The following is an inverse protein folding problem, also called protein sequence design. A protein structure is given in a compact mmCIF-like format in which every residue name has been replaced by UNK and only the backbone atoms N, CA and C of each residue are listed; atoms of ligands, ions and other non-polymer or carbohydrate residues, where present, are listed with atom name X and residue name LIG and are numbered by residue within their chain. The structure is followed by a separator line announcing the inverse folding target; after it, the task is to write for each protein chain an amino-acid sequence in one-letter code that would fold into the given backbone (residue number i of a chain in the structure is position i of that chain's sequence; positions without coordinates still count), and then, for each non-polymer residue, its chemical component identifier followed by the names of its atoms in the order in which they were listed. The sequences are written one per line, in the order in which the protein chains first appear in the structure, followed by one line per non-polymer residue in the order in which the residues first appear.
data_IF_398655259506
#
_entry.id   IF_398655259506
#
_cell.length_a   1.000
_cell.length_b   1.000
_cell.length_c   1.000
_cell.angle_alpha   90.00
_cell.angle_beta   90.00
_cell.angle_gamma   90.00
#
_symmetry.space_group_name_H-M   'P 1'
#
loop_
_entity.id
_entity.type
_entity.pdbx_description
1 polymer ?
#
# COMPACT_ATOMS: atom_id res chain seq x y z
N UNK A 1 50.13 -64.79 38.26
CA UNK A 1 49.68 -65.27 36.59
C UNK A 1 48.06 -65.27 37.08
N UNK A 2 47.57 -63.84 36.81
CA UNK A 2 45.93 -64.01 36.76
C UNK A 2 45.85 -62.71 36.03
N UNK A 3 45.28 -62.80 35.03
CA UNK A 3 44.63 -62.05 33.75
C UNK A 3 43.09 -61.92 34.30
N UNK A 4 43.36 -60.05 34.13
CA UNK A 4 42.35 -59.20 34.45
C UNK A 4 41.94 -58.77 33.03
N UNK A 5 40.62 -59.23 32.50
CA UNK A 5 40.08 -58.39 31.19
C UNK A 5 39.26 -57.37 31.31
N UNK A 6 39.67 -56.33 30.89
CA UNK A 6 38.75 -55.22 30.65
C UNK A 6 37.53 -54.84 29.66
N UNK A 7 36.73 -55.28 30.41
CA UNK A 7 35.60 -55.00 29.43
C UNK A 7 35.44 -53.40 28.76
N UNK A 8 35.80 -52.85 27.76
CA UNK A 8 35.54 -51.37 27.11
C UNK A 8 33.93 -52.08 26.72
N UNK A 9 33.62 -50.83 27.18
CA UNK A 9 31.69 -50.74 27.21
C UNK A 9 31.54 -49.06 26.49
N UNK A 10 31.50 -49.96 25.08
CA UNK A 10 31.51 -48.22 23.91
C UNK A 10 30.13 -48.04 23.79
N UNK A 11 30.19 -46.64 25.17
CA UNK A 11 28.34 -45.96 24.63
C UNK A 11 28.10 -45.34 23.59
N UNK A 12 27.99 -45.65 22.56
CA UNK A 12 27.22 -45.48 21.34
C UNK A 12 25.84 -44.17 21.65
N UNK A 13 26.12 -42.66 21.70
CA UNK A 13 25.65 -41.81 21.68
C UNK A 13 24.52 -41.38 20.70
N UNK A 14 23.36 -41.71 20.98
CA UNK A 14 22.65 -41.36 19.83
C UNK A 14 22.42 -39.72 19.91
N UNK A 15 22.90 -38.84 18.94
CA UNK A 15 22.38 -37.56 18.93
C UNK A 15 21.24 -37.82 18.20
N UNK A 16 20.19 -37.20 19.00
CA UNK A 16 18.90 -37.65 18.62
C UNK A 16 18.77 -35.97 17.68
N UNK A 17 18.80 -35.52 16.38
CA UNK A 17 18.78 -34.52 16.05
C UNK A 17 17.49 -33.98 15.55
N UNK A 18 16.94 -33.20 16.69
CA UNK A 18 14.74 -32.05 16.58
C UNK A 18 15.34 -31.74 14.95
N UNK A 19 15.44 -31.99 13.76
CA UNK A 19 14.39 -31.46 13.05
C UNK A 19 13.27 -30.18 12.82
N UNK A 20 13.78 -29.09 13.72
CA UNK A 20 12.91 -28.44 13.54
C UNK A 20 11.87 -27.97 12.55
N UNK A 21 10.82 -28.82 12.16
CA UNK A 21 9.98 -28.11 11.51
C UNK A 21 9.86 -26.52 11.11
N UNK A 22 11.02 -25.78 10.89
CA UNK A 22 10.68 -24.25 10.30
C UNK A 22 9.03 -23.58 9.20
N UNK A 23 8.10 -23.95 9.60
CA UNK A 23 6.91 -23.51 9.25
C UNK A 23 7.42 -22.23 8.02
N UNK A 24 7.76 -22.64 7.10
CA UNK A 24 7.82 -21.49 5.90
C UNK A 24 6.65 -21.13 6.04
N UNK A 25 6.08 -19.84 6.77
CA UNK A 25 4.90 -19.13 6.52
C UNK A 25 5.38 -18.35 5.15
N UNK A 26 4.78 -19.52 4.43
CA UNK A 26 5.01 -18.26 2.41
C UNK A 26 3.62 -17.35 3.04
N UNK A 27 4.24 -16.26 3.28
CA UNK A 27 3.00 -15.09 2.68
C UNK A 27 2.85 -15.22 1.55
N UNK A 28 1.64 -15.41 1.25
CA UNK A 28 1.09 -15.77 -0.50
C UNK A 28 0.87 -14.63 -0.25
N UNK A 29 1.02 -13.46 -1.11
CA UNK A 29 1.14 -12.32 -1.42
C UNK A 29 -0.25 -12.81 -2.68
N UNK A 30 -1.54 -12.96 -2.03
CA UNK A 30 -2.39 -13.17 -3.11
C UNK A 30 -2.71 -11.82 -4.41
N UNK A 31 -2.02 -12.22 -5.09
CA UNK A 31 -2.15 -10.98 -6.20
C UNK A 31 -3.13 -10.91 -6.39
N UNK A 32 -3.96 -9.50 -6.44
CA UNK A 32 -4.77 -9.03 -5.84
C UNK A 32 -5.81 -8.88 -7.57
N UNK A 33 -7.02 -8.67 -7.57
CA UNK A 33 -7.57 -9.03 -8.67
C UNK A 33 -7.57 -7.16 -8.85
N UNK A 34 -6.76 -6.94 -10.14
CA UNK A 34 -7.00 -5.45 -10.33
C UNK A 34 -7.92 -4.76 -10.68
N UNK A 35 -9.05 -5.78 -11.29
CA UNK A 35 -10.32 -5.01 -11.10
C UNK A 35 -10.95 -4.72 -9.78
N UNK A 36 -10.44 -4.97 -8.66
CA UNK A 36 -10.73 -4.84 -7.48
C UNK A 36 -10.59 -3.01 -6.60
N UNK A 37 -9.53 -2.39 -7.92
CA UNK A 37 -9.09 -1.03 -7.75
C UNK A 37 -10.24 -0.16 -8.07
N UNK A 38 -11.39 -0.49 -9.03
CA UNK A 38 -12.11 0.25 -9.38
C UNK A 38 -13.21 0.71 -8.04
N UNK A 39 -13.86 1.92 -8.19
CA UNK A 39 -14.62 2.39 -7.39
C UNK A 39 -13.82 3.58 -6.79
N UNK A 40 -14.37 4.17 -5.39
CA UNK A 40 -14.55 5.47 -4.55
C UNK A 40 -13.23 4.76 -3.29
N UNK A 41 -12.56 5.80 -3.05
CA UNK A 41 -11.47 5.54 -2.02
C UNK A 41 -11.14 7.07 -1.24
N UNK A 42 -11.20 7.07 -0.28
CA UNK A 42 -11.46 8.07 0.43
C UNK A 42 -10.09 7.79 1.64
N UNK A 43 -9.55 9.38 1.41
CA UNK A 43 -8.14 9.26 1.57
C UNK A 43 -8.02 9.33 2.97
N UNK A 44 -6.97 8.40 4.05
CA UNK A 44 -7.29 8.16 5.21
C UNK A 44 -5.18 8.42 6.01
N UNK A 45 -4.39 8.57 4.83
CA UNK A 45 -3.11 9.22 5.19
C UNK A 45 -2.77 9.80 4.07
N UNK A 46 -2.03 11.14 4.72
CA UNK A 46 -1.02 11.82 3.23
C UNK A 46 0.49 11.74 3.99
N UNK A 47 1.59 11.73 3.43
CA UNK A 47 2.80 11.63 3.63
C UNK A 47 3.23 13.06 4.14
N UNK A 48 4.22 13.42 5.00
CA UNK A 48 3.90 14.70 5.97
C UNK A 48 3.23 15.40 5.98
N UNK A 49 1.70 15.50 5.79
CA UNK A 49 0.37 16.12 6.51
C UNK A 49 0.35 15.96 7.97
N UNK A 50 -0.40 16.83 8.16
CA UNK A 50 -0.98 16.58 9.85
C UNK A 50 -2.05 15.31 10.01
N UNK A 51 -2.50 15.29 8.75
CA UNK A 51 -3.95 14.41 8.43
C UNK A 51 -5.22 14.87 9.21
N UNK A 52 -5.37 16.16 9.18
CA UNK A 52 -6.14 16.82 10.04
C UNK A 52 -6.89 17.54 9.32
N UNK A 53 -7.77 16.65 8.48
CA UNK A 53 -9.40 17.47 7.13
C UNK A 53 -10.47 17.62 7.60
N UNK A 54 -11.10 18.59 7.55
CA UNK A 54 -12.05 18.81 7.66
C UNK A 54 -12.98 18.17 6.70
N UNK A 55 -12.33 18.14 5.67
CA UNK A 55 -13.33 17.49 4.58
C UNK A 55 -11.83 16.61 3.94
N UNK A 56 -11.71 14.90 4.30
CA UNK A 56 -11.01 14.16 3.71
C UNK A 56 -10.70 14.08 2.04
N UNK A 57 -9.73 14.30 1.38
CA UNK A 57 -9.61 14.05 0.11
C UNK A 57 -10.03 12.56 -0.42
N UNK A 58 -11.11 12.67 -1.52
CA UNK A 58 -11.06 11.15 -2.04
C UNK A 58 -11.43 11.47 -3.31
N UNK A 59 -11.01 10.23 -4.39
CA UNK A 59 -10.80 9.31 -5.40
C UNK A 59 -11.84 8.26 -5.77
N UNK A 60 -12.34 8.85 -6.79
CA UNK A 60 -13.33 7.61 -7.76
C UNK A 60 -12.22 7.45 -9.32
N UNK A 61 -12.15 5.84 -9.00
CA UNK A 61 -11.05 5.19 -10.26
C UNK A 61 -12.32 4.79 -11.59
N UNK A 62 -11.91 4.79 -11.85
CA UNK A 62 -12.76 4.05 -13.37
C UNK A 62 -11.47 3.29 -13.92
N UNK A 63 -11.47 2.01 -14.00
CA UNK A 63 -10.12 1.29 -14.52
C UNK A 63 -10.69 0.90 -16.06
N UNK A 64 -12.10 0.93 -16.38
CA UNK A 64 -12.58 0.84 -18.27
C UNK A 64 -11.51 2.01 -19.14
N UNK A 65 -12.13 3.26 -18.30
CA UNK A 65 -11.36 4.54 -19.35
C UNK A 65 -10.47 5.01 -18.86
N UNK A 66 -9.33 4.15 -17.88
CA UNK A 66 -8.18 4.81 -17.19
C UNK A 66 -8.57 6.16 -16.49
N UNK A 67 -9.53 7.11 -15.75
CA UNK A 67 -10.20 8.04 -15.89
C UNK A 67 -9.96 8.03 -13.94
N UNK A 68 -9.70 8.96 -13.38
CA UNK A 68 -10.23 9.39 -12.25
C UNK A 68 -10.59 10.65 -11.99
N UNK A 69 -11.89 10.52 -10.91
CA UNK A 69 -12.51 12.18 -10.57
C UNK A 69 -12.43 12.33 -9.24
N UNK A 70 -12.96 13.32 -8.60
CA UNK A 70 -12.53 12.95 -6.85
C UNK A 70 -12.59 14.41 -6.69
N UNK A 71 -11.99 14.93 -4.93
CA UNK A 71 -12.22 16.25 -4.45
C UNK A 71 -10.61 16.23 -3.72
N UNK A 72 -10.35 17.06 -3.53
CA UNK A 72 -8.66 17.37 -3.25
C UNK A 72 -8.58 18.02 -1.90
N UNK A 73 -9.73 17.97 -0.68
CA UNK A 73 -10.16 18.46 0.25
C UNK A 73 -11.12 20.00 -0.01
N UNK A 74 -10.86 20.37 -1.17
CA UNK A 74 -11.66 21.63 -1.47
C UNK A 74 -12.14 21.33 -2.91
N UNK A 75 -11.60 21.46 -3.82
CA UNK A 75 -11.55 21.45 -5.32
C UNK A 75 -12.06 19.81 -5.78
N UNK A 76 -12.76 20.04 -7.32
CA UNK A 76 -13.06 18.78 -7.86
C UNK A 76 -12.16 18.65 -8.59
N UNK A 77 -11.66 17.13 -8.70
CA UNK A 77 -10.27 16.57 -9.74
C UNK A 77 -10.96 15.81 -10.79
N UNK A 78 -10.26 15.94 -11.64
CA UNK A 78 -10.31 14.44 -12.64
C UNK A 78 -9.16 14.78 -13.97
N UNK A 79 -9.00 13.73 -13.83
CA UNK A 79 -8.27 12.91 -15.07
C UNK A 79 -7.75 11.63 -15.68
N UNK A 80 -6.43 11.72 -15.84
CA UNK A 80 -5.91 10.00 -16.45
C UNK A 80 -5.28 9.40 -15.06
N UNK A 81 -5.20 8.33 -15.84
CA UNK A 81 -3.77 7.16 -14.79
C UNK A 81 -3.39 6.03 -15.98
N UNK A 82 -2.46 5.35 -15.39
CA UNK A 82 -1.51 4.55 -16.32
C UNK A 82 -1.37 3.24 -15.23
N UNK A 83 -1.98 1.84 -15.65
CA UNK A 83 -1.83 1.23 -14.48
C UNK A 83 -1.07 0.02 -15.36
N UNK A 84 -0.43 -0.77 -14.98
CA UNK A 84 0.00 -1.69 -15.52
C UNK A 84 1.03 -2.84 -14.03
N UNK A 85 0.70 -3.92 -14.03
CA UNK A 85 0.70 -5.06 -12.92
C UNK A 85 0.50 -4.30 -11.09
N UNK A 86 1.78 -4.21 -11.31
CA UNK A 86 2.17 -2.86 -9.73
C UNK A 86 2.09 -1.66 -9.82
N UNK A 87 2.56 -0.97 -11.27
CA UNK A 87 2.66 0.50 -11.33
C UNK A 87 1.45 1.11 -11.82
N UNK A 88 1.33 1.37 -11.34
CA UNK A 88 0.39 3.38 -11.38
C UNK A 88 0.44 4.61 -11.02
N UNK A 89 0.09 5.39 -11.82
CA UNK A 89 0.99 6.82 -12.25
C UNK A 89 -0.14 7.73 -12.87
N UNK A 90 -0.67 8.75 -11.58
CA UNK A 90 -1.31 9.50 -12.40
C UNK A 90 -0.64 10.11 -13.38
N UNK A 91 -1.64 10.75 -14.61
CA UNK A 91 -1.09 11.75 -15.92
C UNK A 91 -0.96 12.88 -15.37
N UNK A 92 -0.02 13.91 -15.62
CA UNK A 92 0.03 14.71 -15.21
C UNK A 92 -0.61 16.28 -15.42
N UNK A 93 -1.61 15.79 -16.39
CA UNK A 93 -2.90 17.13 -16.73
C UNK A 93 -4.00 16.78 -16.08
N UNK A 94 -3.36 17.08 -14.92
CA UNK A 94 -5.04 17.20 -13.89
C UNK A 94 -5.69 18.44 -14.02
N UNK A 95 -7.29 18.36 -14.20
CA UNK A 95 -7.78 18.94 -13.92
C UNK A 95 -8.54 19.34 -12.61
N UNK A 96 -8.39 20.60 -12.14
CA UNK A 96 -8.91 21.08 -11.34
C UNK A 96 -9.90 22.38 -10.79
N UNK A 97 -10.96 22.10 -10.63
CA UNK A 97 -11.41 23.52 -10.32
C UNK A 97 -10.92 24.78 -9.52
N UNK A 98 -11.15 25.86 -9.64
CA UNK A 98 -10.69 26.95 -8.54
C UNK A 98 -11.54 27.76 -7.57
N UNK A 99 -11.99 26.70 -6.88
CA UNK A 99 -12.72 27.78 -6.37
C UNK A 99 -12.10 28.65 -5.19
N UNK A 100 -12.90 29.59 -4.38
CA UNK A 100 -12.12 29.77 -3.33
C UNK A 100 -12.67 28.76 -1.58
N UNK A 101 -11.99 28.05 -1.38
CA UNK A 101 -12.05 27.28 0.14
C UNK A 101 -12.66 28.62 1.27
N UNK A 102 -13.20 28.27 2.00
CA UNK A 102 -13.99 28.61 3.16
C UNK A 102 -12.65 28.27 4.10
N UNK A 103 -12.05 27.55 4.11
CA UNK A 103 -11.11 26.85 5.00
C UNK A 103 -9.58 26.74 4.04
N UNK A 104 -8.73 27.91 4.68
CA UNK A 104 -7.49 28.14 4.22
C UNK A 104 -6.54 27.04 4.25
N UNK A 105 -7.09 26.44 5.25
CA UNK A 105 -6.24 24.45 5.23
C UNK A 105 -6.61 24.21 4.30
N UNK A 106 -7.57 24.12 3.57
CA UNK A 106 -8.10 23.49 2.92
C UNK A 106 -7.31 23.21 1.44
N UNK A 107 -6.72 24.57 1.16
CA UNK A 107 -5.96 24.81 0.24
C UNK A 107 -4.70 24.29 -0.05
N UNK A 108 -4.23 24.52 1.64
CA UNK A 108 -2.61 23.67 1.76
C UNK A 108 -2.40 22.19 1.47
N UNK A 109 -3.59 21.77 1.82
CA UNK A 109 -4.12 20.39 2.17
C UNK A 109 -4.35 19.70 0.25
N UNK A 110 -4.81 20.36 0.02
CA UNK A 110 -5.44 20.08 -1.82
C UNK A 110 -4.14 20.09 -2.46
N UNK A 111 -3.07 21.12 -2.12
CA UNK A 111 -1.66 21.65 -3.06
C UNK A 111 -0.72 20.13 -2.42
N UNK A 112 -0.49 19.49 -1.33
CA UNK A 112 -0.03 18.54 -0.99
C UNK A 112 -0.34 17.13 -1.62
N UNK A 113 -1.81 17.14 -2.02
CA UNK A 113 -2.20 15.96 -2.45
C UNK A 113 -2.02 16.09 -3.48
N UNK A 114 -2.39 16.91 -4.30
CA UNK A 114 -1.75 16.96 -6.14
C UNK A 114 -0.41 16.56 -5.95
N UNK A 115 -0.17 17.42 -5.13
CA UNK A 115 1.58 17.15 -5.33
C UNK A 115 2.56 15.90 -4.82
N UNK A 116 1.70 14.92 -4.08
CA UNK A 116 2.19 13.71 -4.06
C UNK A 116 1.37 12.50 -5.20
N UNK A 117 0.48 13.01 -5.34
CA UNK A 117 -0.15 12.44 -6.86
C UNK A 117 0.50 12.28 -7.99
N UNK A 118 0.99 13.32 -8.42
CA UNK A 118 2.32 13.82 -9.44
C UNK A 118 3.91 12.65 -9.19
N UNK A 119 3.92 12.20 -7.62
CA UNK A 119 5.23 11.46 -7.49
C UNK A 119 4.44 9.68 -7.43
N UNK A 120 3.33 9.18 -7.55
CA UNK A 120 3.00 7.86 -7.27
C UNK A 120 3.52 7.35 -8.76
N UNK A 121 4.06 5.81 -8.54
CA UNK A 121 4.34 5.15 -9.44
C UNK A 121 4.27 3.76 -9.08
N UNK A 122 3.83 3.34 -8.16
CA UNK A 122 3.06 2.24 -7.42
C UNK A 122 1.86 2.56 -7.00
N UNK A 123 1.17 0.92 -6.95
CA UNK A 123 0.19 0.89 -5.94
C UNK A 123 0.13 -0.87 -5.33
N UNK A 124 -0.22 -0.58 -3.84
CA UNK A 124 -1.19 -2.40 -3.58
C UNK A 124 -2.44 -1.86 -3.27
N UNK A 125 -2.87 -2.96 -3.52
CA UNK A 125 -4.56 -3.10 -3.09
C UNK A 125 -4.45 -3.77 -2.10
N UNK A 126 -4.86 -4.02 -0.69
CA UNK A 126 -5.75 -5.25 0.15
C UNK A 126 -7.01 -4.73 0.49
N UNK A 127 -7.77 -6.03 0.26
CA UNK A 127 -9.14 -5.44 0.48
C UNK A 127 -9.74 -4.56 -0.23
N UNK A 128 -9.85 -3.64 1.17
CA UNK A 128 -10.26 -2.11 1.33
C UNK A 128 -9.44 -0.78 1.56
N UNK A 129 -8.02 -1.66 1.89
CA UNK A 129 -7.56 -0.73 1.97
C UNK A 129 -6.31 -0.62 0.20
N UNK A 130 -6.14 0.73 -0.08
CA UNK A 130 -5.42 1.31 -1.44
C UNK A 130 -4.30 2.29 -0.60
N UNK A 131 -3.14 1.36 -1.06
CA UNK A 131 -1.42 2.47 -0.77
C UNK A 131 -0.94 2.62 -2.01
N UNK A 132 -0.60 4.37 -2.00
CA UNK A 132 -0.17 4.53 -3.02
C UNK A 132 1.09 5.08 -2.83
N UNK A 133 1.67 4.84 -3.79
CA UNK A 133 3.80 4.83 -3.44
C UNK A 133 4.62 5.45 -4.27
N UNK A 134 5.58 5.83 -4.05
CA UNK A 134 6.65 5.49 -5.07
C UNK A 134 8.01 4.59 -4.40
N UNK A 135 8.50 4.15 -5.29
CA UNK A 135 8.80 2.76 -4.79
C UNK A 135 8.37 2.14 -3.91
N UNK A 136 9.22 1.87 -2.87
CA UNK A 136 9.37 1.42 -1.93
C UNK A 136 8.20 2.24 -0.68
N UNK A 137 8.52 3.61 -1.01
CA UNK A 137 7.42 4.42 -0.07
C UNK A 137 6.35 4.56 -0.35
N UNK A 138 5.41 4.38 0.66
CA UNK A 138 3.85 4.76 0.80
C UNK A 138 3.89 6.14 0.73
N UNK A 139 2.82 6.13 0.15
CA UNK A 139 2.47 7.98 0.45
C UNK A 139 1.15 8.43 0.42
N UNK A 140 0.35 7.44 0.25
CA UNK A 140 -0.83 7.53 0.60
C UNK A 140 -1.49 6.35 0.70
N UNK A 141 -2.33 6.59 2.04
CA UNK A 141 -3.30 5.18 2.33
C UNK A 141 -4.85 5.68 1.98
N UNK A 142 -6.11 5.04 1.85
CA UNK A 142 -6.60 5.28 1.18
C UNK A 142 -7.73 3.99 1.84
N UNK A 143 -9.12 4.09 2.40
CA UNK A 143 -10.09 3.11 2.58
C UNK A 143 -11.05 3.03 1.50
N UNK A 144 -11.44 2.06 1.16
CA UNK A 144 -12.62 1.56 0.35
C UNK A 144 -14.27 2.87 0.88
N UNK A 145 -14.56 3.86 -0.17
CA UNK A 145 -16.01 4.15 0.12
C UNK A 145 -17.12 3.78 -0.48
N UNK A 146 -18.71 3.19 0.44
CA UNK A 146 -19.24 2.46 -0.71
C UNK A 146 -20.78 3.55 -0.64
#
# INVERSE_FOLDING_TARGET
MRNIFFFIVFGVAIISCHTSKVSSVKNVVEKENPRALNGSWKLQMLFASDNNWTNAPHININLKDKTFSGNGACNALSGKFIINESYFAFDKNIISTKMACADPKANQYEKSFLSVLLKINRYTLNKDELELGQGEIVLMKFTRSY
#
